data_IF_988282316928
#
_entry.id   IF_988282316928
#
_cell.length_a   1.000
_cell.length_b   1.000
_cell.length_c   1.000
_cell.angle_alpha   90.00
_cell.angle_beta   90.00
_cell.angle_gamma   90.00
#
_symmetry.space_group_name_H-M   'P 1'
#
loop_
_entity.id
_entity.type
_entity.pdbx_description
1 polymer ?
#
# COMPACT_ATOMS: atom_id res chain seq x y z
N UNK A 1 -9.48 -24.57 1.47
CA UNK A 1 -8.88 -24.94 0.62
C UNK A 1 -7.76 -24.34 0.77
N UNK A 2 -6.48 -24.34 0.95
CA UNK A 2 -5.54 -22.80 0.40
C UNK A 2 -4.86 -22.76 0.56
N UNK A 3 -4.15 -24.11 -0.32
CA UNK A 3 -2.89 -24.43 -0.34
C UNK A 3 -1.95 -23.65 -2.22
N UNK A 4 -2.97 -23.61 -3.15
CA UNK A 4 -1.83 -22.66 -4.35
C UNK A 4 -1.78 -21.41 -4.52
N UNK A 5 -2.09 -20.81 -3.43
CA UNK A 5 -2.07 -19.09 -3.17
C UNK A 5 -0.53 -18.83 -2.63
N UNK A 6 -0.44 -19.78 -1.97
CA UNK A 6 1.09 -20.27 -1.15
C UNK A 6 2.58 -20.51 -1.88
N UNK A 7 1.74 -21.66 -2.49
CA UNK A 7 3.24 -22.13 -3.04
C UNK A 7 3.69 -21.42 -4.46
N UNK A 8 2.52 -20.21 -5.19
CA UNK A 8 2.87 -19.42 -6.37
C UNK A 8 3.68 -18.04 -5.55
N UNK A 9 3.39 -18.16 -4.26
CA UNK A 9 4.71 -16.93 -3.14
C UNK A 9 5.39 -17.23 -3.33
N UNK A 10 5.77 -18.69 -2.58
CA UNK A 10 6.97 -19.33 -2.46
C UNK A 10 7.80 -19.26 -3.25
N UNK A 11 7.43 -19.51 -4.44
CA UNK A 11 8.19 -19.75 -5.76
C UNK A 11 8.40 -18.58 -6.36
N UNK A 12 7.48 -17.54 -6.26
CA UNK A 12 8.31 -15.97 -6.91
C UNK A 12 9.13 -15.80 -5.99
N UNK A 13 9.00 -15.80 -4.44
CA UNK A 13 9.86 -15.36 -3.87
C UNK A 13 11.26 -16.01 -3.77
N UNK A 14 11.21 -17.51 -3.85
CA UNK A 14 13.03 -17.80 -4.32
C UNK A 14 13.33 -17.99 -5.44
N UNK A 15 12.59 -17.50 -6.78
CA UNK A 15 13.27 -16.64 -7.49
C UNK A 15 13.64 -15.59 -7.62
N UNK A 16 12.90 -14.96 -6.71
CA UNK A 16 14.11 -13.05 -6.77
C UNK A 16 14.85 -13.48 -6.09
N UNK A 17 14.84 -14.17 -4.68
CA UNK A 17 16.17 -14.10 -3.75
C UNK A 17 17.36 -14.43 -4.29
N UNK A 18 17.42 -15.40 -5.33
CA UNK A 18 18.44 -15.97 -6.22
C UNK A 18 19.08 -15.13 -7.39
N UNK A 19 18.43 -13.67 -7.21
CA UNK A 19 19.26 -12.66 -8.24
C UNK A 19 19.93 -11.78 -7.24
N UNK A 20 20.39 -12.08 -5.83
CA UNK A 20 21.23 -11.93 -5.17
C UNK A 20 21.61 -10.27 -4.47
N UNK A 21 20.57 -9.69 -3.47
CA UNK A 21 20.74 -8.54 -3.45
C UNK A 21 21.62 -7.69 -1.86
N UNK A 22 22.45 -8.91 -1.62
CA UNK A 22 23.33 -8.71 -0.78
C UNK A 22 24.33 -7.58 -1.20
N UNK A 23 24.26 -6.55 -0.09
CA UNK A 23 25.42 -5.50 -0.18
C UNK A 23 24.69 -4.62 -1.18
N UNK A 24 23.83 -4.68 -1.92
CA UNK A 24 23.02 -3.47 -2.78
C UNK A 24 22.21 -2.51 -2.35
N UNK A 25 22.07 -1.11 -2.79
CA UNK A 25 21.22 -0.28 -2.47
C UNK A 25 20.00 -0.70 -3.07
N UNK A 26 18.98 -0.32 -2.57
CA UNK A 26 17.56 -0.75 -2.54
C UNK A 26 17.37 -0.36 -4.54
N UNK A 27 17.66 0.68 -4.82
CA UNK A 27 17.43 1.09 -5.88
C UNK A 27 18.45 0.27 -6.90
N UNK A 28 19.88 -0.13 -6.32
CA UNK A 28 20.43 -0.99 -7.28
C UNK A 28 19.71 -2.58 -7.17
N UNK A 29 19.26 -3.07 -5.96
CA UNK A 29 18.41 -4.15 -6.47
C UNK A 29 17.15 -4.00 -6.94
N UNK A 30 16.44 -3.40 -7.23
CA UNK A 30 15.24 -2.53 -7.95
C UNK A 30 16.17 -2.78 -9.54
N UNK A 31 17.20 -1.90 -9.67
CA UNK A 31 17.29 -2.34 -11.26
C UNK A 31 17.79 -3.73 -11.70
N UNK A 32 18.32 -4.62 -10.75
CA UNK A 32 18.71 -5.88 -11.18
C UNK A 32 17.39 -6.52 -11.35
N UNK A 33 16.49 -6.47 -10.04
CA UNK A 33 15.28 -6.79 -10.62
C UNK A 33 14.23 -6.61 -11.30
N UNK A 34 14.03 -5.57 -11.80
CA UNK A 34 13.33 -5.55 -13.55
C UNK A 34 14.11 -5.31 -14.69
N UNK A 35 15.64 -5.64 -14.64
CA UNK A 35 16.16 -6.09 -15.90
C UNK A 35 15.70 -7.43 -16.42
N UNK A 36 15.81 -8.43 -15.16
CA UNK A 36 14.97 -9.76 -15.48
C UNK A 36 13.34 -9.91 -15.28
N UNK A 37 12.90 -8.97 -14.62
CA UNK A 37 10.92 -9.20 -14.52
C UNK A 37 10.44 -7.55 -15.61
N UNK A 38 9.71 -8.85 -16.46
CA UNK A 38 8.64 -7.93 -17.12
C UNK A 38 7.62 -7.59 -16.45
N UNK A 39 7.64 -6.05 -15.80
CA UNK A 39 6.12 -6.25 -15.17
C UNK A 39 4.98 -5.89 -16.21
N UNK A 40 3.87 -7.04 -15.40
CA UNK A 40 2.89 -7.11 -16.39
C UNK A 40 1.93 -5.74 -16.07
N UNK A 41 0.57 -5.94 -17.25
CA UNK A 41 0.10 -4.77 -17.25
C UNK A 41 -1.11 -4.61 -15.97
N UNK A 42 -0.90 -5.66 -15.77
CA UNK A 42 -2.46 -5.81 -14.45
C UNK A 42 -2.01 -5.18 -12.86
N UNK A 43 -2.64 -4.54 -12.79
CA UNK A 43 -1.99 -3.71 -11.33
C UNK A 43 -1.73 -4.32 -9.77
N UNK A 44 -2.69 -5.64 -9.89
CA UNK A 44 -2.84 -7.01 -8.28
C UNK A 44 -1.49 -7.52 -8.85
N UNK A 45 -1.01 -7.54 -9.96
CA UNK A 45 0.05 -8.59 -10.07
C UNK A 45 1.67 -7.98 -10.13
N UNK A 46 1.69 -6.21 -9.90
CA UNK A 46 2.57 -5.98 -10.21
C UNK A 46 2.82 -5.59 -8.59
N UNK A 47 2.16 -5.53 -7.61
CA UNK A 47 1.80 -5.67 -6.26
C UNK A 47 2.42 -6.56 -5.80
N UNK A 48 1.97 -8.01 -6.07
CA UNK A 48 2.51 -9.27 -5.69
C UNK A 48 3.94 -9.54 -6.33
N UNK A 49 4.69 -9.20 -7.37
CA UNK A 49 6.03 -9.08 -7.50
C UNK A 49 6.88 -7.89 -6.84
N UNK A 50 6.48 -6.65 -6.41
CA UNK A 50 7.15 -5.97 -5.72
C UNK A 50 7.16 -6.13 -4.49
N UNK A 51 6.02 -7.02 -3.74
CA UNK A 51 5.91 -7.52 -2.38
C UNK A 51 6.91 -8.42 -1.98
N UNK A 52 7.21 -9.24 -3.03
CA UNK A 52 8.46 -10.44 -3.47
C UNK A 52 9.19 -9.72 -3.51
N UNK A 53 10.37 -8.90 -3.91
CA UNK A 53 10.75 -8.05 -4.66
C UNK A 53 11.13 -7.44 -3.00
N UNK A 54 10.48 -6.92 -2.44
CA UNK A 54 10.48 -6.27 -0.88
C UNK A 54 10.94 -7.40 0.19
N UNK A 55 10.30 -8.10 0.19
CA UNK A 55 10.16 -9.38 1.10
C UNK A 55 12.45 -10.02 0.99
N UNK A 56 12.17 -10.08 -0.60
CA UNK A 56 13.65 -10.99 -0.73
C UNK A 56 14.91 -9.48 -0.39
N UNK A 57 14.58 -8.51 -0.61
CA UNK A 57 15.53 -7.41 -0.69
C UNK A 57 15.85 -7.26 1.21
N UNK A 58 14.81 -7.70 1.78
CA UNK A 58 15.18 -7.27 3.32
C UNK A 58 15.50 -8.73 3.95
N UNK A 59 15.57 -9.79 3.07
CA UNK A 59 16.12 -11.08 3.90
C UNK A 59 17.67 -11.27 3.36
N UNK A 60 17.87 -10.31 2.44
CA UNK A 60 19.68 -10.16 1.98
C UNK A 60 20.46 -9.73 2.65
N UNK A 61 20.05 -9.53 4.11
CA UNK A 61 20.60 -8.54 5.39
C UNK A 61 21.27 -6.74 4.44
N UNK A 62 20.59 -6.31 3.56
CA UNK A 62 20.95 -4.96 2.46
C UNK A 62 20.02 -4.12 3.32
N UNK A 63 19.02 -4.37 4.16
CA UNK A 63 18.36 -3.69 4.84
C UNK A 63 18.21 -2.68 6.30
N UNK A 64 19.91 -2.63 6.54
CA UNK A 64 19.84 -2.14 7.86
C UNK A 64 19.86 -1.08 7.96
N UNK A 65 19.23 -0.24 7.25
CA UNK A 65 18.70 1.19 6.92
C UNK A 65 17.24 0.97 7.02
N UNK A 66 16.50 0.18 6.72
CA UNK A 66 14.66 -0.03 7.03
C UNK A 66 14.16 -1.21 8.00
N UNK A 67 13.44 -0.50 9.14
CA UNK A 67 13.38 -1.13 9.96
C UNK A 67 12.10 -1.97 9.53
N UNK A 68 11.08 -1.76 8.58
CA UNK A 68 9.31 -2.08 8.64
C UNK A 68 9.71 -2.83 7.11
N UNK A 69 9.02 -3.73 7.12
CA UNK A 69 9.24 -4.56 5.46
C UNK A 69 8.37 -4.05 4.92
N UNK A 70 6.95 -3.43 5.40
CA UNK A 70 5.86 -2.43 4.45
C UNK A 70 7.02 -1.38 4.19
N UNK A 71 7.67 -0.60 5.03
CA UNK A 71 9.06 0.47 4.54
C UNK A 71 9.35 0.29 3.11
N UNK A 72 9.78 -0.89 3.12
CA UNK A 72 10.53 -1.43 1.87
C UNK A 72 10.22 -1.56 0.93
N UNK A 73 8.60 -2.33 0.97
CA UNK A 73 7.68 -2.06 -0.65
C UNK A 73 7.11 -0.60 -0.71
N UNK A 74 6.69 0.48 0.30
CA UNK A 74 6.34 1.51 0.02
C UNK A 74 7.49 2.27 -1.06
N UNK A 75 8.71 2.10 -0.30
CA UNK A 75 10.10 2.79 -1.03
C UNK A 75 10.54 2.09 -2.51
N UNK A 76 10.59 0.90 -2.96
CA UNK A 76 9.96 0.25 -3.89
C UNK A 76 9.11 0.81 -4.82
N UNK A 77 8.34 0.86 -4.22
CA UNK A 77 6.89 1.75 -5.45
C UNK A 77 6.79 2.68 -5.73
N UNK A 78 7.78 3.60 -4.60
CA UNK A 78 8.14 5.40 -4.65
C UNK A 78 9.28 5.71 -5.40
N UNK A 79 10.11 4.41 -5.51
CA UNK A 79 11.57 4.81 -6.54
C UNK A 79 10.90 4.30 -8.34
N UNK A 80 10.11 3.70 -8.11
CA UNK A 80 9.65 2.59 -9.69
C UNK A 80 8.71 4.57 -9.75
N UNK A 81 7.62 4.96 -8.94
CA UNK A 81 7.03 6.06 -9.51
C UNK A 81 7.78 7.20 -9.89
N UNK A 82 8.87 7.28 -9.11
CA UNK A 82 10.11 8.16 -8.90
C UNK A 82 10.56 8.10 -10.93
N UNK A 83 11.17 7.25 -10.96
CA UNK A 83 11.46 6.71 -12.26
C UNK A 83 10.66 7.24 -13.62
N UNK A 84 9.06 6.79 -12.94
CA UNK A 84 8.23 7.07 -14.05
C UNK A 84 8.05 8.53 -14.19
N UNK A 85 7.46 9.05 -13.05
CA UNK A 85 7.60 11.06 -13.23
C UNK A 85 8.53 11.64 -13.76
N UNK A 86 10.06 11.22 -13.51
CA UNK A 86 11.26 11.93 -13.57
C UNK A 86 11.29 11.42 -15.44
N UNK A 87 10.84 10.61 -15.95
CA UNK A 87 11.75 10.10 -17.18
C UNK A 87 10.49 9.93 -18.24
N UNK A 88 9.26 10.14 -18.08
CA UNK A 88 8.35 10.27 -18.83
C UNK A 88 8.05 11.22 -19.71
N UNK A 89 7.70 11.96 -20.53
CA UNK A 89 8.15 12.87 -21.18
C UNK A 89 6.74 13.21 -21.57
N UNK A 90 6.16 12.55 -20.37
CA UNK A 90 4.09 13.12 -20.84
C UNK A 90 4.12 14.10 -19.71
N UNK A 91 4.97 13.74 -18.59
CA UNK A 91 4.94 14.62 -17.13
C UNK A 91 5.81 16.13 -17.47
N UNK A 92 4.88 16.96 -17.29
CA UNK A 92 5.27 18.26 -17.36
C UNK A 92 6.00 18.82 -16.40
N UNK A 93 5.47 18.82 -14.95
CA UNK A 93 6.30 19.15 -14.04
C UNK A 93 6.85 17.83 -13.36
N UNK A 94 8.00 18.03 -12.83
CA UNK A 94 8.58 17.22 -12.33
C UNK A 94 8.10 16.79 -10.74
N UNK A 95 8.83 15.80 -10.18
CA UNK A 95 8.36 15.37 -8.93
C UNK A 95 10.10 16.26 -8.41
N UNK A 96 9.71 17.06 -7.51
CA UNK A 96 11.30 17.68 -7.00
C UNK A 96 11.64 16.21 -5.80
N UNK A 97 12.82 16.81 -5.48
CA UNK A 97 13.33 16.01 -4.62
C UNK A 97 12.96 16.03 -3.23
N UNK A 98 12.59 17.63 -2.71
CA UNK A 98 11.62 17.58 -1.61
C UNK A 98 10.35 16.78 -1.79
N UNK A 99 9.76 16.72 -2.75
CA UNK A 99 8.14 16.62 -2.63
C UNK A 99 8.70 14.70 -2.35
N UNK A 100 9.36 14.10 -2.82
CA UNK A 100 9.89 12.95 -3.07
C UNK A 100 10.10 12.28 -1.17
N UNK A 101 10.38 13.28 -0.71
CA UNK A 101 11.18 12.89 0.92
C UNK A 101 10.02 13.14 1.72
N UNK A 102 9.48 14.00 1.16
CA UNK A 102 8.00 14.28 1.75
C UNK A 102 7.02 13.20 1.91
N UNK A 103 6.76 12.71 0.55
CA UNK A 103 5.85 11.37 0.73
C UNK A 103 6.08 9.95 1.37
N UNK A 104 7.92 10.20 2.06
CA UNK A 104 8.52 8.98 2.56
C UNK A 104 8.47 9.41 3.90
N UNK A 105 7.63 10.56 4.75
CA UNK A 105 7.89 11.25 5.86
C UNK A 105 7.29 10.05 7.02
N UNK A 106 7.95 9.03 7.58
CA UNK A 106 6.86 8.80 8.60
C UNK A 106 6.67 6.81 7.72
N UNK A 107 7.17 6.75 7.25
CA UNK A 107 7.19 5.41 6.04
C UNK A 107 7.39 4.03 7.43
N UNK A 108 8.71 4.35 8.54
CA UNK A 108 9.43 3.32 8.34
C UNK A 108 9.20 3.18 10.34
N UNK A 109 7.40 2.86 10.22
CA UNK A 109 6.68 2.27 11.54
C UNK A 109 6.54 3.88 12.07
N UNK A 110 6.20 4.78 11.26
CA UNK A 110 6.09 6.14 12.27
C UNK A 110 7.46 7.11 12.41
N UNK A 111 8.51 6.38 11.59
CA UNK A 111 10.23 7.39 12.07
C UNK A 111 10.41 7.11 10.47
N UNK A 112 11.36 8.43 10.23
CA UNK A 112 11.85 8.82 9.10
C UNK A 112 13.01 8.36 8.61
N UNK A 113 12.91 7.70 7.49
CA UNK A 113 14.27 7.13 6.94
C UNK A 113 15.26 8.73 7.13
N UNK A 114 16.65 8.22 6.40
CA UNK A 114 17.36 9.27 6.83
C UNK A 114 17.44 10.10 5.34
N UNK A 115 17.67 11.41 5.61
CA UNK A 115 17.45 12.25 4.68
C UNK A 115 18.44 11.96 3.30
N UNK A 116 19.91 11.55 3.67
CA UNK A 116 21.09 11.73 2.96
C UNK A 116 20.78 10.24 2.22
N UNK A 117 19.70 9.38 2.63
CA UNK A 117 19.66 8.22 2.00
C UNK A 117 18.55 8.34 1.05
N UNK A 118 17.37 9.17 1.61
CA UNK A 118 16.45 9.09 0.41
C UNK A 118 17.05 10.06 -0.74
N UNK A 119 17.58 11.14 -0.58
CA UNK A 119 18.38 11.79 -1.51
C UNK A 119 19.31 11.39 -2.46
N UNK A 120 20.10 10.49 -1.91
CA UNK A 120 21.29 9.47 -2.75
C UNK A 120 20.05 8.69 -3.64
N UNK A 121 18.87 8.34 -3.62
CA UNK A 121 18.33 6.93 -4.22
C UNK A 121 17.54 7.98 -5.57
N UNK A 122 17.47 9.47 -4.71
CA UNK A 122 16.74 10.65 -6.01
C UNK A 122 17.46 11.27 -7.29
N UNK A 123 18.77 11.48 -6.48
CA UNK A 123 19.49 11.78 -7.39
C UNK A 123 20.48 10.57 -8.58
N UNK A 124 20.35 9.00 -8.09
CA UNK A 124 21.11 7.94 -8.86
C UNK A 124 19.67 7.92 -9.68
N UNK A 125 18.31 8.05 -9.27
CA UNK A 125 17.10 7.72 -10.42
C UNK A 125 17.26 8.32 -11.56
N UNK A 126 17.02 9.84 -11.01
CA UNK A 126 17.29 11.03 -11.66
C UNK A 126 18.61 10.97 -12.99
N UNK A 127 19.83 10.90 -12.51
CA UNK A 127 20.84 10.47 -13.18
C UNK A 127 20.81 9.35 -14.05
N UNK A 128 20.59 8.32 -14.02
CA UNK A 128 20.10 7.12 -14.65
C UNK A 128 18.45 6.05 -14.31
N UNK A 129 18.04 6.65 -15.61
CA UNK A 129 16.56 6.07 -15.86
C UNK A 129 16.92 4.32 -15.83
N UNK A 130 15.73 3.71 -15.33
CA UNK A 130 15.72 2.25 -15.62
C UNK A 130 15.71 1.88 -16.99
N UNK A 131 16.67 0.88 -17.43
CA UNK A 131 16.67 0.84 -18.83
C UNK A 131 15.64 -0.31 -18.96
N UNK A 132 14.82 -0.91 -18.45
CA UNK A 132 13.57 -1.91 -18.82
C UNK A 132 12.18 -1.52 -19.84
N UNK A 133 12.23 -1.87 -21.04
CA UNK A 133 11.11 -1.40 -21.87
C UNK A 133 9.98 -1.85 -20.91
N UNK A 134 9.60 -2.60 -20.65
CA UNK A 134 8.54 -2.99 -19.56
C UNK A 134 8.01 -1.44 -18.85
N UNK A 135 8.78 -0.98 -18.14
CA UNK A 135 9.13 0.17 -17.14
C UNK A 135 8.55 1.44 -18.33
N UNK A 136 9.09 2.11 -19.46
CA UNK A 136 8.67 2.25 -20.71
C UNK A 136 7.04 1.72 -21.21
N UNK A 137 6.64 0.57 -20.84
CA UNK A 137 5.33 0.36 -21.54
C UNK A 137 4.06 0.76 -19.96
N UNK A 138 5.15 1.21 -18.64
CA UNK A 138 3.65 1.33 -17.78
C UNK A 138 3.48 2.94 -17.94
N UNK A 139 3.77 3.33 -19.08
CA UNK A 139 3.64 4.72 -19.27
C UNK A 139 2.03 5.42 -20.07
N UNK A 140 1.10 4.38 -20.70
CA UNK A 140 0.11 4.18 -21.21
C UNK A 140 -0.78 2.98 -21.00
N UNK A 141 -1.11 2.19 -19.87
CA UNK A 141 -1.98 1.06 -19.86
C UNK A 141 -2.12 1.08 -17.93
N UNK A 142 -3.08 0.60 -17.95
CA UNK A 142 -3.76 -0.11 -16.70
C UNK A 142 -2.73 -0.10 -15.16
N UNK A 143 -1.64 -0.44 -15.29
CA UNK A 143 -0.63 -0.41 -14.93
C UNK A 143 -0.08 0.84 -14.65
N UNK A 144 -0.40 1.89 -15.46
CA UNK A 144 0.05 3.41 -15.40
C UNK A 144 -0.53 3.83 -14.40
N UNK A 145 -2.22 3.54 -14.35
CA UNK A 145 -3.11 3.86 -14.06
C UNK A 145 -3.20 3.56 -12.91
N UNK A 146 -2.65 2.02 -12.40
CA UNK A 146 -2.26 1.54 -10.62
C UNK A 146 -1.42 2.53 -9.86
N UNK A 147 -0.18 2.52 -10.65
CA UNK A 147 0.68 3.27 -10.43
C UNK A 147 0.84 4.50 -9.59
N UNK A 148 0.10 5.70 -10.67
CA UNK A 148 -0.40 7.05 -10.62
C UNK A 148 -1.38 7.16 -9.44
N UNK A 149 -2.38 6.36 -9.59
CA UNK A 149 -3.16 6.00 -8.62
C UNK A 149 -2.84 5.23 -6.74
N UNK A 150 -1.64 5.03 -7.15
CA UNK A 150 -0.88 4.02 -6.13
C UNK A 150 0.13 5.82 -5.04
N UNK A 151 0.77 6.20 -5.79
CA UNK A 151 1.12 7.48 -5.18
C UNK A 151 0.75 9.21 -6.02
N UNK A 152 -0.59 9.38 -5.72
CA UNK A 152 -1.52 10.14 -5.62
C UNK A 152 -1.49 10.60 -4.00
N UNK A 153 -1.38 11.99 -3.37
CA UNK A 153 -0.80 12.28 -2.13
C UNK A 153 -2.01 11.54 -1.11
N UNK A 154 -2.99 11.43 -1.54
CA UNK A 154 -4.16 10.66 -1.17
C UNK A 154 -4.08 8.94 -0.96
N UNK A 155 -3.04 8.24 -1.47
CA UNK A 155 -3.55 6.67 -1.63
C UNK A 155 -2.97 6.25 -0.15
N UNK A 156 -3.48 5.36 0.15
CA UNK A 156 -3.62 4.56 1.55
C UNK A 156 -2.47 3.35 1.52
N UNK A 157 -1.54 4.01 0.43
CA UNK A 157 0.07 3.07 0.30
C UNK A 157 0.93 3.94 0.76
N UNK A 158 0.76 4.96 0.98
CA UNK A 158 2.17 5.95 1.70
C UNK A 158 1.74 6.18 2.96
N UNK A 159 0.18 5.73 3.50
CA UNK A 159 -0.12 5.85 4.75
C UNK A 159 0.76 4.62 5.50
N UNK A 160 1.20 4.57 7.18
CA UNK A 160 1.83 3.90 7.63
C UNK A 160 0.69 2.72 8.03
N UNK A 161 1.35 1.56 8.77
CA UNK A 161 0.36 0.46 9.17
C UNK A 161 -0.79 0.95 10.28
N UNK A 162 -0.60 2.05 10.84
CA UNK A 162 -1.38 2.31 12.04
C UNK A 162 -2.17 3.04 11.35
N UNK A 163 -2.05 3.86 10.28
CA UNK A 163 -2.82 4.82 9.78
C UNK A 163 -3.75 3.85 8.53
N UNK A 164 -3.10 3.18 7.67
CA UNK A 164 -3.93 1.96 7.27
C UNK A 164 -5.02 1.05 7.74
N UNK A 165 -4.69 1.14 9.26
CA UNK A 165 -5.66 -0.02 10.05
C UNK A 165 -6.56 1.15 10.57
N UNK A 166 -6.41 2.31 11.28
CA UNK A 166 -7.05 2.93 11.76
C UNK A 166 -8.16 3.61 10.14
N UNK A 167 -7.80 4.03 9.03
CA UNK A 167 -8.20 3.96 7.91
C UNK A 167 -9.33 2.95 7.52
N UNK A 168 -8.60 1.48 7.71
CA UNK A 168 -9.79 0.48 7.68
C UNK A 168 -10.41 0.05 9.08
N UNK A 169 -10.37 0.67 9.63
CA UNK A 169 -11.39 0.72 11.58
C UNK A 169 -12.39 1.71 10.97
N UNK A 170 -11.98 2.90 10.80
CA UNK A 170 -13.08 4.13 10.68
C UNK A 170 -14.13 4.14 9.29
N UNK A 171 -13.71 3.32 8.43
CA UNK A 171 -14.49 3.17 6.97
C UNK A 171 -14.90 1.60 7.04
N UNK A 172 -14.54 0.77 8.05
CA UNK A 172 -15.67 -0.19 8.45
C UNK A 172 -16.51 0.61 9.17
N UNK A 173 -15.89 0.86 10.34
CA UNK A 173 -16.91 1.44 11.28
C UNK A 173 -17.97 2.38 10.88
N UNK A 174 -17.68 3.52 9.65
CA UNK A 174 -18.58 4.01 9.14
C UNK A 174 -19.58 3.03 8.46
N UNK A 175 -19.27 1.97 7.66
CA UNK A 175 -20.17 0.99 6.98
C UNK A 175 -21.16 0.56 8.03
N UNK A 176 -20.48 0.46 8.95
CA UNK A 176 -21.30 -0.53 10.15
C UNK A 176 -22.30 0.78 10.81
N UNK A 177 -21.83 1.77 11.17
CA UNK A 177 -22.76 2.79 11.47
C UNK A 177 -24.17 3.23 10.30
N UNK A 178 -23.48 2.69 9.39
CA UNK A 178 -24.55 2.97 8.30
C UNK A 178 -25.40 2.18 8.33
N UNK A 179 -25.26 0.71 8.33
CA UNK A 179 -26.10 -0.70 8.28
C UNK A 179 -27.38 -0.54 9.32
N UNK A 180 -25.93 0.05 10.82
CA UNK A 180 -27.13 -0.19 11.83
C UNK A 180 -28.43 1.04 11.72
N UNK A 181 -27.81 2.36 11.24
CA UNK A 181 -28.89 3.12 10.47
C UNK A 181 -29.62 3.10 10.23
N UNK A 182 -29.48 2.38 8.78
CA UNK A 182 -30.51 1.68 7.92
C UNK A 182 -31.60 0.85 8.50
N UNK A 183 -30.87 -0.10 9.57
CA UNK A 183 -31.78 -1.53 10.29
C UNK A 183 -32.33 -0.52 11.34
N UNK A 184 -32.46 0.80 11.90
CA UNK A 184 -32.84 1.45 12.89
C UNK A 184 -34.32 1.94 12.32
N UNK A 185 -34.22 2.41 10.90
CA UNK A 185 -34.74 3.11 10.30
C UNK A 185 -35.73 2.05 9.67
N UNK A 186 -35.59 0.92 9.29
CA UNK A 186 -36.27 -0.26 8.71
C UNK A 186 -37.07 -0.29 10.07
N UNK A 187 -36.65 -0.56 10.74
CA UNK A 187 -37.52 -0.97 12.73
C UNK A 187 -38.42 -0.20 12.66
N UNK A 188 -38.12 1.39 12.12
CA UNK A 188 -38.78 2.46 12.94
C UNK A 188 -39.97 2.81 11.87
N UNK A 189 -40.39 2.02 11.56
CA UNK A 189 -42.21 1.96 10.90
C UNK A 189 -43.14 2.65 11.73
N UNK A 190 -42.76 3.87 12.23
CA UNK A 190 -44.11 4.72 12.57
C UNK A 190 -43.56 5.10 14.02
N UNK A 191 -43.23 6.65 14.27
CA UNK A 191 -43.68 7.70 15.67
C UNK A 191 -42.99 8.57 15.33
N UNK A 192 -43.49 10.12 16.01
CA UNK A 192 -43.21 11.02 15.87
C UNK A 192 -41.26 11.26 16.79
N UNK A 193 -40.59 12.00 16.05
CA UNK A 193 -38.93 12.92 16.88
C UNK A 193 -38.65 12.31 17.64
N UNK A 194 -36.90 13.32 17.62
CA UNK A 194 -36.22 12.21 18.55
C UNK A 194 -36.19 13.07 20.00
N UNK A 195 -36.95 12.28 20.61
CA UNK A 195 -37.12 11.63 22.09
C UNK A 195 -36.17 10.55 22.66
N UNK A 196 -35.11 11.25 23.62
CA UNK A 196 -34.13 10.71 24.21
C UNK A 196 -35.07 9.55 25.29
N UNK A 197 -34.94 8.78 24.98
CA UNK A 197 -35.89 7.54 26.48
C UNK A 197 -34.48 6.91 26.57
N UNK A 198 -34.35 7.03 27.85
CA UNK A 198 -33.84 5.68 28.75
C UNK A 198 -34.05 4.52 28.74
N UNK A 199 -33.47 3.92 28.37
CA UNK A 199 -34.28 2.36 27.97
C UNK A 199 -34.11 1.64 29.79
N UNK A 200 -35.52 1.79 29.99
CA UNK A 200 -36.25 0.83 30.97
C UNK A 200 -36.77 -0.74 30.40
N UNK A 201 -37.07 -0.35 29.13
CA UNK A 201 -37.87 -1.54 28.09
C UNK A 201 -36.99 -1.99 27.44
N UNK A 202 -36.68 -3.25 27.93
CA UNK A 202 -35.41 -4.45 27.13
C UNK A 202 -35.96 -4.50 26.18
N UNK A 203 -37.13 -4.20 25.37
CA UNK A 203 -37.11 -5.10 23.86
C UNK A 203 -36.61 -3.77 23.10
N UNK A 204 -36.07 -2.69 23.60
CA UNK A 204 -35.84 -1.61 22.68
C UNK A 204 -34.02 -2.07 22.61
N UNK A 205 -33.56 -2.71 23.84
CA UNK A 205 -32.25 -2.91 23.79
C UNK A 205 -31.83 -3.88 22.98
N UNK A 206 -32.84 -4.63 22.68
CA UNK A 206 -33.07 -6.59 22.05
C UNK A 206 -32.29 -6.63 20.84
N UNK A 207 -32.13 -5.53 19.48
CA UNK A 207 -31.90 -5.38 18.26
C UNK A 207 -30.15 -5.52 18.92
N UNK A 208 -29.60 -4.64 19.85
CA UNK A 208 -28.32 -3.91 19.65
C UNK A 208 -27.66 -5.42 20.89
N UNK A 209 -27.97 -5.93 21.33
CA UNK A 209 -27.75 -7.24 21.97
C UNK A 209 -27.48 -8.06 21.05
N UNK A 210 -28.25 -8.71 20.21
CA UNK A 210 -28.41 -9.41 18.98
C UNK A 210 -27.33 -9.30 17.71
N UNK A 211 -27.09 -8.42 17.27
CA UNK A 211 -26.05 -7.74 16.85
C UNK A 211 -24.62 -7.66 17.44
N UNK A 212 -24.26 -7.58 18.91
CA UNK A 212 -22.84 -7.58 19.90
C UNK A 212 -23.17 -9.05 19.93
N UNK A 213 -23.87 -9.84 20.32
CA UNK A 213 -23.62 -11.36 20.94
C UNK A 213 -24.12 -11.73 20.28
N UNK A 214 -24.37 -12.76 18.68
CA UNK A 214 -25.23 -13.48 18.33
C UNK A 214 -25.12 -15.20 18.18
N UNK A 215 -24.11 -15.63 19.17
CA UNK A 215 -23.97 -16.92 19.65
C UNK A 215 -25.27 -16.96 20.75
N UNK A 216 -26.44 -16.38 21.33
CA UNK A 216 -27.15 -16.35 22.35
C UNK A 216 -28.27 -16.69 22.45
N UNK A 217 -28.60 -16.57 20.47
CA UNK A 217 -30.15 -17.32 19.92
C UNK A 217 -29.88 -18.41 19.84
#
# INVERSE_FOLDING_TARGET
MTGGGDVFKQARLAYVQGLDFAGTTIDGALRRFLAVFALPSEGQKIERILESFSEAFLLADAARTIGDPDAAYILAVAIVMLNTDLHNPQVREKMSKATFLAQLKGVDDGKDLPAPFLEGIYDRINERPFTNESLANLHSGAAAETLAVLGSAGSSLFLSKRERKQLKYTVESRSMVKQTKDLLEHQAGGGEGPGYYAADDAALAQPVFAMLWPHLQ
#
